data_IF_877499676990
#
_entry.id   IF_877499676990
#
_cell.length_a   1.000
_cell.length_b   1.000
_cell.length_c   1.000
_cell.angle_alpha   90.00
_cell.angle_beta   90.00
_cell.angle_gamma   90.00
#
_symmetry.space_group_name_H-M   'P 1'
#
loop_
_entity.id
_entity.type
_entity.pdbx_description
1 polymer ?
#
# COMPACT_ATOMS: atom_id res chain seq x y z
N UNK A 1 61.19 6.64 -8.15
CA UNK A 1 60.94 7.40 -9.63
C UNK A 1 59.89 6.78 -10.77
N UNK A 2 59.15 6.86 -11.18
CA UNK A 2 57.44 7.32 -10.96
C UNK A 2 56.88 6.61 -12.12
N UNK A 3 55.54 6.06 -11.82
CA UNK A 3 54.69 6.58 -11.28
C UNK A 3 53.46 6.88 -12.65
N UNK A 4 52.16 6.26 -12.85
CA UNK A 4 50.92 6.41 -13.91
C UNK A 4 50.85 5.81 -15.32
N UNK A 5 49.86 5.70 -15.73
CA UNK A 5 48.58 5.73 -15.78
C UNK A 5 48.04 4.47 -16.50
N UNK A 6 46.78 3.98 -16.00
CA UNK A 6 45.32 4.17 -15.47
C UNK A 6 44.54 5.27 -16.12
N UNK A 7 44.16 4.88 -17.18
CA UNK A 7 42.88 5.07 -17.98
C UNK A 7 42.21 4.32 -19.05
N UNK A 8 41.01 3.26 -18.62
CA UNK A 8 39.83 2.92 -19.93
C UNK A 8 39.49 2.06 -19.21
N UNK A 9 38.06 2.53 -18.62
CA UNK A 9 36.86 1.45 -17.83
C UNK A 9 36.30 2.79 -17.60
N UNK A 10 35.86 4.06 -18.26
CA UNK A 10 35.14 4.91 -17.74
C UNK A 10 33.98 5.29 -18.69
N UNK A 11 34.12 5.14 -20.06
CA UNK A 11 32.62 5.23 -20.98
C UNK A 11 32.00 4.26 -21.55
N UNK A 12 30.88 3.43 -20.65
CA UNK A 12 30.06 2.83 -20.78
C UNK A 12 28.72 2.94 -19.70
N UNK A 13 28.93 4.24 -19.24
CA UNK A 13 27.86 4.39 -17.67
C UNK A 13 27.41 5.25 -17.97
N UNK A 14 27.21 6.14 -18.85
CA UNK A 14 26.18 7.57 -18.84
C UNK A 14 25.13 7.30 -19.90
N UNK A 15 24.57 5.77 -20.55
CA UNK A 15 23.73 5.30 -21.30
C UNK A 15 22.36 5.14 -21.17
N UNK A 16 21.99 4.48 -19.40
CA UNK A 16 20.99 3.95 -19.07
C UNK A 16 20.16 4.79 -18.49
N UNK A 17 20.01 5.70 -17.68
CA UNK A 17 19.45 5.87 -17.08
C UNK A 17 18.34 7.40 -17.77
N UNK A 18 19.06 7.70 -18.73
CA UNK A 18 18.02 8.89 -20.12
C UNK A 18 16.56 7.83 -21.11
N UNK A 19 16.89 6.39 -20.43
CA UNK A 19 16.42 5.49 -21.51
C UNK A 19 15.58 5.02 -20.86
N UNK A 20 15.21 5.06 -19.67
CA UNK A 20 13.48 4.96 -18.74
C UNK A 20 12.80 5.35 -18.77
N UNK A 21 13.71 7.09 -18.46
CA UNK A 21 12.34 8.18 -18.18
C UNK A 21 11.85 8.50 -19.65
N UNK A 22 12.88 8.11 -20.64
CA UNK A 22 12.47 8.44 -22.28
C UNK A 22 11.39 7.30 -22.44
N UNK A 23 11.48 5.92 -22.15
CA UNK A 23 10.63 5.07 -22.17
C UNK A 23 9.10 5.16 -21.70
N UNK A 24 9.15 5.58 -20.23
CA UNK A 24 7.63 6.44 -19.24
C UNK A 24 7.16 7.81 -19.97
N UNK A 25 8.22 8.33 -20.50
CA UNK A 25 7.10 9.57 -21.19
C UNK A 25 7.04 9.16 -22.87
N UNK A 26 7.48 7.92 -23.40
CA UNK A 26 6.83 7.66 -24.67
C UNK A 26 5.57 6.80 -24.45
N UNK A 27 5.13 6.39 -23.55
CA UNK A 27 3.97 5.68 -23.25
C UNK A 27 2.34 6.83 -22.56
N UNK A 28 2.95 8.03 -22.91
CA UNK A 28 2.13 9.22 -23.36
C UNK A 28 1.71 8.82 -24.97
N UNK A 29 0.70 8.03 -25.29
CA UNK A 29 -0.60 8.20 -26.22
C UNK A 29 -0.69 9.56 -26.78
N UNK A 30 -0.91 9.83 -27.71
CA UNK A 30 -1.07 10.81 -28.29
C UNK A 30 -2.86 10.80 -28.09
N UNK A 31 -3.47 11.55 -26.75
CA UNK A 31 -4.34 12.41 -26.86
C UNK A 31 -5.04 12.94 -28.22
N UNK A 32 -6.09 12.11 -28.78
CA UNK A 32 -6.67 12.94 -29.67
C UNK A 32 -7.50 14.14 -29.32
N UNK A 33 -7.43 15.05 -29.86
CA UNK A 33 -8.21 16.60 -29.01
C UNK A 33 -9.56 16.11 -29.30
N UNK A 34 -10.78 14.83 -29.48
CA UNK A 34 -11.91 14.96 -29.95
C UNK A 34 -12.30 13.50 -29.40
N UNK A 35 -12.49 13.09 -28.00
CA UNK A 35 -13.72 12.50 -27.61
C UNK A 35 -13.50 12.98 -26.21
N UNK A 36 -14.98 13.20 -26.09
CA UNK A 36 -15.78 13.13 -24.56
C UNK A 36 -14.79 13.49 -23.03
N UNK A 37 -15.06 14.74 -22.98
CA UNK A 37 -15.48 15.37 -21.49
C UNK A 37 -15.42 13.95 -20.71
N UNK A 38 -14.13 13.47 -19.95
CA UNK A 38 -14.37 12.34 -18.38
C UNK A 38 -14.74 13.66 -17.77
N UNK A 39 -16.07 13.58 -17.37
CA UNK A 39 -17.33 14.27 -16.32
C UNK A 39 -15.92 13.76 -15.04
N UNK A 40 -16.17 14.53 -13.88
CA UNK A 40 -15.30 14.12 -12.79
C UNK A 40 -16.43 13.09 -12.46
N UNK A 41 -15.62 11.73 -11.50
CA UNK A 41 -16.02 10.61 -11.37
C UNK A 41 -17.21 10.93 -10.06
N UNK A 42 -17.21 12.58 -9.78
CA UNK A 42 -17.89 12.97 -8.69
C UNK A 42 -19.22 12.82 -8.74
N UNK A 43 -20.15 12.66 -9.89
CA UNK A 43 -21.39 12.28 -10.06
C UNK A 43 -22.54 11.24 -10.08
N UNK A 44 -21.70 9.68 -10.13
CA UNK A 44 -22.17 8.49 -10.04
C UNK A 44 -22.10 7.52 -9.06
N UNK A 45 -21.96 8.28 -7.35
CA UNK A 45 -22.23 7.32 -6.63
C UNK A 45 -23.38 7.90 -5.80
N UNK A 46 -23.57 6.72 -4.94
CA UNK A 46 -25.04 7.19 -4.23
C UNK A 46 -24.62 8.54 -3.39
N UNK A 47 -25.81 9.46 -3.44
CA UNK A 47 -25.24 10.73 -2.90
C UNK A 47 -25.44 11.03 -1.31
N UNK A 48 -25.15 9.89 -0.39
CA UNK A 48 -25.94 8.94 1.04
C UNK A 48 -24.12 9.07 1.64
N UNK A 49 -23.01 8.63 0.83
CA UNK A 49 -22.02 9.02 1.65
C UNK A 49 -21.03 9.52 1.38
N UNK A 50 -20.77 10.49 1.73
CA UNK A 50 -19.86 11.80 2.11
C UNK A 50 -18.25 10.98 1.67
N UNK A 51 -17.64 11.12 0.37
CA UNK A 51 -16.28 10.29 0.30
C UNK A 51 -15.55 11.28 1.39
N UNK A 52 -14.39 10.62 1.92
CA UNK A 52 -13.29 10.63 2.33
C UNK A 52 -12.49 11.83 1.55
N UNK A 53 -12.16 12.45 2.27
CA UNK A 53 -11.23 13.90 1.07
C UNK A 53 -10.09 12.83 0.85
N UNK A 54 -9.69 13.40 -0.54
CA UNK A 54 -8.22 12.24 -1.22
C UNK A 54 -7.34 12.07 -0.16
N UNK A 55 -6.89 12.79 0.61
CA UNK A 55 -6.05 12.60 1.30
C UNK A 55 -6.19 11.97 2.79
N UNK A 56 -7.42 11.22 3.11
CA UNK A 56 -7.73 10.79 4.06
C UNK A 56 -7.33 9.73 4.66
N UNK A 57 -6.23 9.15 3.72
CA UNK A 57 -5.32 7.95 4.56
C UNK A 57 -3.70 8.98 4.95
N UNK A 58 -3.21 10.14 4.45
CA UNK A 58 -2.32 10.50 4.86
C UNK A 58 -3.10 11.87 6.28
N UNK A 59 -4.19 12.26 6.30
CA UNK A 59 -4.65 12.51 7.48
C UNK A 59 -4.90 11.53 8.65
N UNK A 60 -5.79 10.64 8.19
CA UNK A 60 -5.65 9.88 9.33
C UNK A 60 -4.75 9.15 10.56
N UNK A 61 -3.29 8.83 9.15
CA UNK A 61 -2.40 8.42 9.87
C UNK A 61 -1.46 9.19 10.37
N UNK A 62 -1.88 11.23 10.14
CA UNK A 62 -0.74 11.98 10.63
C UNK A 62 -1.67 12.11 12.12
N UNK A 63 -3.01 12.05 12.21
CA UNK A 63 -3.67 11.98 13.40
C UNK A 63 -3.40 11.06 14.58
N UNK A 64 -3.22 9.70 13.96
CA UNK A 64 -2.73 9.08 14.63
C UNK A 64 -1.61 8.97 15.51
N UNK A 65 -0.72 9.35 14.54
CA UNK A 65 0.63 9.84 14.79
C UNK A 65 0.87 10.71 16.07
N UNK A 66 0.07 11.81 16.04
CA UNK A 66 0.19 12.68 16.96
C UNK A 66 -0.40 12.51 18.15
N UNK A 67 -1.68 11.82 18.39
CA UNK A 67 -2.33 10.88 19.71
C UNK A 67 -1.28 10.15 20.36
N UNK A 68 -0.29 9.10 19.42
CA UNK A 68 0.90 8.56 20.09
C UNK A 68 1.99 8.87 20.62
N UNK A 69 1.92 10.68 20.46
CA UNK A 69 3.14 11.21 20.49
C UNK A 69 2.78 12.23 22.08
N UNK A 70 1.58 12.18 22.36
CA UNK A 70 1.28 13.71 23.51
C UNK A 70 1.47 13.42 24.62
N UNK A 71 2.45 12.83 25.12
CA UNK A 71 2.47 12.65 27.12
C UNK A 71 3.72 13.71 27.23
N UNK A 72 5.31 12.77 26.79
CA UNK A 72 6.54 13.07 26.76
C UNK A 72 7.25 12.84 28.13
N UNK A 73 6.28 11.86 28.29
CA UNK A 73 6.59 11.35 29.93
C UNK A 73 6.97 9.68 29.46
N UNK A 74 7.55 9.15 29.40
CA UNK A 74 7.59 7.91 29.85
C UNK A 74 7.73 7.23 31.55
N UNK A 75 6.91 7.04 31.94
CA UNK A 75 6.20 6.53 32.87
C UNK A 75 5.60 5.10 33.07
N UNK A 76 6.33 4.36 32.24
CA UNK A 76 5.54 2.95 31.98
C UNK A 76 3.87 2.26 32.06
N UNK A 77 3.59 3.66 30.90
CA UNK A 77 1.88 2.61 30.47
C UNK A 77 2.58 1.41 29.41
N UNK A 78 1.97 0.36 29.61
CA UNK A 78 2.24 -0.77 29.28
C UNK A 78 1.95 -1.13 27.83
N UNK A 79 2.76 -1.01 26.91
CA UNK A 79 2.19 -0.92 25.05
C UNK A 79 1.55 -2.47 25.05
N UNK A 80 0.61 -3.07 25.99
CA UNK A 80 -0.70 -3.63 25.59
C UNK A 80 -1.69 -3.00 25.51
N UNK A 81 -1.67 -1.98 25.60
CA UNK A 81 -3.15 -0.69 25.41
C UNK A 81 -3.05 0.06 24.49
N UNK A 82 -1.60 -0.40 23.27
CA UNK A 82 -1.35 0.43 21.80
C UNK A 82 -2.74 0.05 21.30
N UNK A 83 -3.19 -1.40 20.77
CA UNK A 83 -3.39 -1.60 20.25
C UNK A 83 -5.74 -0.88 20.03
N UNK A 84 -5.46 -1.30 21.36
CA UNK A 84 -7.23 -0.38 21.62
C UNK A 84 -6.63 0.71 21.48
N UNK A 85 -5.90 2.00 22.29
CA UNK A 85 -5.70 3.05 21.68
C UNK A 85 -5.82 4.01 20.46
N UNK A 86 -4.84 3.29 19.79
CA UNK A 86 -4.79 3.29 18.50
C UNK A 86 -6.59 3.02 17.37
N UNK A 87 -7.15 1.77 17.50
CA UNK A 87 -8.46 1.75 17.51
C UNK A 87 -9.32 3.02 18.26
N UNK A 88 -8.88 3.44 19.16
CA UNK A 88 -9.85 4.53 20.00
C UNK A 88 -10.23 5.66 19.35
N UNK A 89 -8.68 6.37 18.81
CA UNK A 89 -8.17 7.48 18.04
C UNK A 89 -8.76 7.58 16.73
N UNK A 90 -8.95 6.57 16.17
CA UNK A 90 -8.82 6.62 14.99
C UNK A 90 -10.28 6.23 14.72
N UNK A 91 -11.40 5.76 15.78
CA UNK A 91 -12.57 5.81 15.65
C UNK A 91 -13.18 7.33 15.86
N UNK A 92 -12.24 8.06 16.72
CA UNK A 92 -12.41 9.52 17.19
C UNK A 92 -12.35 9.97 16.07
N UNK A 93 -11.02 10.29 15.12
CA UNK A 93 -11.05 10.89 14.23
C UNK A 93 -12.18 10.68 13.08
N UNK A 94 -12.50 9.66 12.78
CA UNK A 94 -13.49 9.43 11.62
C UNK A 94 -14.65 9.46 12.29
N UNK A 95 -15.24 9.51 13.45
CA UNK A 95 -16.47 10.35 13.58
C UNK A 95 -16.41 11.74 13.37
N UNK A 96 -15.52 12.19 14.37
CA UNK A 96 -15.26 14.25 13.64
C UNK A 96 -15.34 14.50 12.62
N UNK A 97 -14.99 13.55 11.30
CA UNK A 97 -15.02 13.49 9.95
C UNK A 97 -15.94 13.37 9.46
N UNK A 98 -16.84 12.50 10.06
CA UNK A 98 -18.02 12.08 9.18
C UNK A 98 -17.65 10.54 8.24
N UNK A 99 -16.84 9.80 8.75
CA UNK A 99 -16.51 8.30 8.04
C UNK A 99 -16.81 7.78 8.85
N UNK A 100 -17.45 7.90 10.01
CA UNK A 100 -18.39 6.27 10.15
C UNK A 100 -19.71 6.36 9.65
N UNK A 101 -19.33 4.62 8.77
CA UNK A 101 -19.99 4.13 7.15
C UNK A 101 -21.57 3.87 8.40
N UNK A 102 -22.71 3.90 8.04
CA UNK A 102 -23.86 3.96 8.13
C UNK A 102 -23.99 2.20 8.74
N UNK A 103 -25.20 1.59 9.37
CA UNK A 103 -25.43 0.20 9.33
C UNK A 103 -25.63 -0.61 8.76
N UNK A 104 -26.56 0.18 7.17
CA UNK A 104 -26.83 -0.37 5.94
C UNK A 104 -25.77 -0.09 5.12
N UNK A 105 -24.61 0.35 5.44
CA UNK A 105 -23.61 0.66 4.31
C UNK A 105 -23.49 -0.99 3.72
N UNK A 106 -22.87 -0.69 2.23
CA UNK A 106 -23.19 -1.86 1.72
C UNK A 106 -21.91 -3.05 2.18
N UNK A 107 -22.19 -4.34 2.64
CA UNK A 107 -21.15 -5.58 2.83
C UNK A 107 -20.85 -5.96 1.72
N UNK A 108 -19.71 -6.94 1.83
CA UNK A 108 -18.62 -7.31 1.55
C UNK A 108 -19.84 -8.44 0.75
N UNK A 109 -19.20 -8.73 -0.22
CA UNK A 109 -19.37 -9.86 -1.56
C UNK A 109 -19.05 -11.15 -1.19
N UNK A 110 -17.91 -11.14 -0.93
CA UNK A 110 -16.90 -12.37 -0.92
C UNK A 110 -16.44 -12.21 0.07
N UNK A 111 -15.74 -13.41 0.98
CA UNK A 111 -14.98 -13.33 2.20
C UNK A 111 -13.32 -13.39 1.19
N UNK A 112 -12.99 -12.75 0.99
CA UNK A 112 -11.58 -13.00 0.52
C UNK A 112 -10.33 -13.24 1.71
N UNK A 113 -9.14 -13.34 0.65
CA UNK A 113 -8.23 -13.42 2.07
C UNK A 113 -8.34 -13.59 3.46
N UNK A 114 -6.84 -13.80 4.25
CA UNK A 114 -6.97 -13.36 5.62
C UNK A 114 -6.80 -11.84 6.02
N UNK A 115 -6.81 -10.80 5.35
CA UNK A 115 -6.84 -9.81 5.97
C UNK A 115 -8.37 -9.18 5.07
N UNK A 116 -8.69 -9.36 4.37
CA UNK A 116 -9.82 -8.47 3.74
C UNK A 116 -10.89 -9.50 3.02
N UNK A 117 -12.23 -8.99 3.29
CA UNK A 117 -13.51 -9.33 2.64
C UNK A 117 -13.52 -8.33 1.72
N UNK A 118 -14.27 -8.28 0.29
CA UNK A 118 -14.43 -7.92 -1.02
C UNK A 118 -15.77 -7.46 -1.42
N UNK A 119 -15.71 -6.92 -2.41
CA UNK A 119 -16.84 -6.09 -3.52
C UNK A 119 -16.51 -5.61 -4.21
N UNK A 120 -17.26 -6.26 -5.75
CA UNK A 120 -16.87 -4.95 -7.19
C UNK A 120 -17.92 -4.13 -7.52
N UNK A 121 -17.16 -3.28 -7.79
CA UNK A 121 -17.64 -2.34 -8.36
C UNK A 121 -17.94 -2.02 -9.45
N UNK A 122 -18.16 -2.78 -10.48
CA UNK A 122 -18.37 -2.69 -11.68
C UNK A 122 -18.57 -1.53 -12.70
N UNK A 123 -19.59 -0.53 -11.96
CA UNK A 123 -19.74 0.61 -12.52
C UNK A 123 -18.50 1.48 -12.18
N UNK A 124 -17.68 1.52 -11.33
CA UNK A 124 -17.00 2.61 -10.81
C UNK A 124 -15.78 1.32 -11.48
N UNK A 125 -15.74 0.07 -11.56
CA UNK A 125 -14.28 -0.43 -11.94
C UNK A 125 -13.45 -0.39 -10.61
N UNK A 126 -14.11 0.01 -9.43
CA UNK A 126 -13.20 -0.01 -7.85
C UNK A 126 -13.48 -1.44 -7.23
N UNK A 127 -12.78 -2.19 -6.72
CA UNK A 127 -12.31 -3.07 -5.65
C UNK A 127 -13.03 -2.32 -4.11
N UNK A 128 -14.16 -2.30 -3.50
CA UNK A 128 -13.77 -2.36 -2.26
C UNK A 128 -13.57 -3.27 -0.90
N UNK A 129 -12.69 -2.72 -0.37
CA UNK A 129 -11.95 -3.60 0.77
C UNK A 129 -12.42 -3.84 2.17
N UNK A 130 -12.32 -5.00 2.52
CA UNK A 130 -13.15 -4.69 4.02
C UNK A 130 -12.40 -5.34 4.85
N UNK A 131 -11.17 -4.75 6.17
CA UNK A 131 -10.43 -5.53 7.00
C UNK A 131 -11.24 -6.30 7.52
N UNK A 132 -10.51 -7.91 7.76
CA UNK A 132 -11.55 -8.50 8.61
C UNK A 132 -12.18 -7.68 10.08
N UNK A 133 -12.88 -8.33 11.11
CA UNK A 133 -13.51 -7.82 12.04
C UNK A 133 -12.40 -7.70 13.01
N UNK A 134 -12.15 -6.48 13.33
CA UNK A 134 -11.30 -5.97 14.41
C UNK A 134 -9.73 -5.96 14.36
N UNK A 135 -9.51 -6.54 13.21
CA UNK A 135 -8.18 -6.48 12.20
C UNK A 135 -7.30 -5.48 11.34
N UNK A 136 -6.79 -5.02 11.53
CA UNK A 136 -6.20 -4.02 10.54
C UNK A 136 -4.86 -4.57 9.49
N UNK A 137 -5.22 -6.08 9.02
CA UNK A 137 -4.19 -6.83 8.51
C UNK A 137 -3.28 -6.96 9.20
N UNK A 138 -2.41 -7.18 8.02
CA UNK A 138 -0.59 -7.59 8.75
C UNK A 138 0.22 -6.70 8.13
N UNK A 139 1.40 -6.76 9.35
CA UNK A 139 2.91 -6.26 8.87
C UNK A 139 3.64 -6.98 9.46
N UNK A 140 4.76 -6.42 9.24
CA UNK A 140 6.46 -7.10 9.04
C UNK A 140 7.04 -6.42 9.88
N UNK A 141 7.58 -6.57 10.91
CA UNK A 141 8.31 -6.14 12.21
C UNK A 141 9.71 -6.95 12.34
N UNK A 142 10.73 -6.20 12.79
CA UNK A 142 11.87 -6.85 12.88
C UNK A 142 12.23 -7.30 14.46
N UNK A 143 12.79 -8.86 14.48
CA UNK A 143 13.30 -9.07 15.37
C UNK A 143 14.79 -9.71 15.85
N UNK A 144 15.43 -9.01 16.31
CA UNK A 144 16.98 -10.13 16.19
C UNK A 144 17.41 -10.15 14.82
N UNK A 145 17.51 -9.45 14.07
CA UNK A 145 17.65 -9.40 12.89
C UNK A 145 17.06 -10.15 11.85
N UNK A 146 15.97 -10.76 12.21
CA UNK A 146 14.71 -11.61 11.95
C UNK A 146 13.70 -11.14 11.21
N UNK A 147 13.26 -10.70 10.12
CA UNK A 147 12.02 -10.58 9.78
C UNK A 147 10.72 -11.59 10.59
N UNK A 148 9.65 -10.78 11.15
CA UNK A 148 8.56 -11.80 11.49
C UNK A 148 6.93 -10.72 10.97
N UNK A 149 6.13 -11.64 10.84
CA UNK A 149 4.56 -11.28 10.92
C UNK A 149 3.77 -10.92 12.03
N UNK A 150 2.82 -10.68 11.88
CA UNK A 150 1.99 -9.55 13.10
C UNK A 150 0.89 -8.91 12.43
N UNK A 151 0.11 -9.26 13.16
CA UNK A 151 -0.97 -8.36 13.02
C UNK A 151 -0.84 -6.65 12.81
N UNK A 152 -1.29 -6.03 12.11
CA UNK A 152 -0.99 -4.78 11.75
C UNK A 152 -1.72 -3.80 12.45
N UNK A 153 -1.56 -2.61 13.62
CA UNK A 153 -2.06 -1.48 13.98
C UNK A 153 -2.92 -0.58 12.93
N UNK A 154 -4.12 0.08 13.12
CA UNK A 154 -4.69 1.07 12.28
C UNK A 154 -3.59 1.93 11.56
N UNK A 155 -2.78 2.20 12.40
CA UNK A 155 -1.62 3.25 12.01
C UNK A 155 -0.27 2.56 10.78
N UNK A 156 0.03 1.29 11.40
CA UNK A 156 0.52 0.63 10.07
C UNK A 156 0.03 0.26 9.27
N UNK A 157 -1.34 0.20 9.16
CA UNK A 157 -2.43 -0.28 7.74
C UNK A 157 -2.28 0.79 6.61
N UNK A 158 -2.75 2.04 7.86
CA UNK A 158 -2.89 3.43 6.66
C UNK A 158 -1.92 3.73 6.17
N UNK A 159 -0.39 3.47 6.85
CA UNK A 159 1.18 3.75 6.60
C UNK A 159 1.23 2.86 5.16
N UNK A 160 0.80 1.52 5.16
CA UNK A 160 0.63 0.42 4.35
C UNK A 160 -0.05 0.77 2.84
N UNK A 161 -0.71 0.95 2.94
CA UNK A 161 -1.76 1.98 1.69
C UNK A 161 -0.94 3.14 1.21
N UNK A 162 -0.38 4.06 2.35
CA UNK A 162 0.52 5.44 1.84
C UNK A 162 1.34 4.50 1.01
N UNK A 163 2.28 3.88 1.46
CA UNK A 163 3.58 3.24 1.16
C UNK A 163 3.12 2.74 -0.48
N UNK A 164 1.91 1.92 -0.28
CA UNK A 164 1.42 1.23 -2.21
C UNK A 164 1.40 2.21 -2.60
N UNK A 165 0.32 3.63 -2.69
CA UNK A 165 0.29 4.49 -3.25
C UNK A 165 1.42 5.10 -4.05
N UNK A 166 2.30 5.40 -2.75
CA UNK A 166 3.59 5.94 -3.83
C UNK A 166 4.76 5.08 -4.00
N UNK A 167 4.90 3.78 -3.86
CA UNK A 167 6.15 2.76 -4.95
C UNK A 167 5.50 1.98 -5.90
N UNK A 168 3.64 1.72 -6.06
CA UNK A 168 3.26 1.43 -7.26
C UNK A 168 2.28 2.20 -7.99
N UNK A 169 2.21 3.76 -7.94
CA UNK A 169 1.79 4.39 -8.64
C UNK A 169 -0.34 4.02 -8.18
N UNK A 170 -0.41 3.37 -7.19
CA UNK A 170 -1.53 2.73 -7.31
C UNK A 170 -2.58 4.13 -6.53
N UNK A 171 -3.85 3.53 -6.22
CA UNK A 171 -5.14 4.67 -6.00
C UNK A 171 -5.93 4.34 -4.96
N UNK A 172 -5.13 3.40 -3.92
CA UNK A 172 -6.15 3.31 -2.69
C UNK A 172 -6.36 4.73 -2.31
N UNK A 173 -7.79 4.42 -1.63
CA UNK A 173 -8.56 5.50 -1.01
C UNK A 173 -9.45 4.98 0.44
N UNK A 174 -8.96 5.59 1.45
CA UNK A 174 -9.67 5.08 2.62
C UNK A 174 -11.42 5.56 2.50
N UNK A 175 -12.28 4.91 2.73
CA UNK A 175 -13.46 5.23 2.74
C UNK A 175 -13.96 5.76 3.97
N UNK A 176 -13.61 4.74 5.07
CA UNK A 176 -13.97 5.14 6.40
C UNK A 176 -14.25 4.24 7.31
N UNK A 177 -14.70 3.86 8.08
CA UNK A 177 -14.98 2.68 9.37
C UNK A 177 -16.44 2.31 9.62
N UNK A 178 -16.44 0.88 9.51
CA UNK A 178 -17.78 0.29 9.58
C UNK A 178 -17.51 -0.51 10.34
N UNK A 179 -19.21 -0.72 11.10
CA UNK A 179 -19.16 -1.59 12.25
C UNK A 179 -20.34 -1.99 12.15
N UNK A 180 -20.97 -3.12 11.23
CA UNK A 180 -22.43 -4.06 11.30
C UNK A 180 -22.96 -4.71 12.48
N UNK A 181 -21.76 -5.07 13.69
CA UNK A 181 -22.21 -5.68 14.52
C UNK A 181 -21.55 -5.24 15.88
N UNK A 182 -21.94 -4.17 16.30
CA UNK A 182 -21.51 -3.12 17.63
C UNK A 182 -20.46 -3.33 17.98
N UNK A 183 -19.33 -4.02 17.66
CA UNK A 183 -18.16 -4.37 18.35
C UNK A 183 -17.03 -5.05 17.03
N UNK A 184 -17.39 -4.91 15.67
CA UNK A 184 -16.35 -5.50 14.59
C UNK A 184 -16.19 -4.45 14.22
N UNK A 185 -15.27 -3.95 14.54
CA UNK A 185 -15.11 -2.54 13.65
C UNK A 185 -13.77 -2.85 12.37
N UNK A 186 -14.42 -2.18 10.89
CA UNK A 186 -13.61 -2.54 9.95
C UNK A 186 -13.02 -0.97 9.06
N UNK A 187 -11.77 -0.90 8.66
CA UNK A 187 -11.40 -0.24 7.98
C UNK A 187 -11.59 -0.33 6.73
N UNK A 188 -12.41 0.48 5.65
CA UNK A 188 -13.07 0.16 4.25
C UNK A 188 -12.40 1.11 3.45
N UNK A 189 -11.58 0.60 2.42
CA UNK A 189 -10.75 0.60 1.69
C UNK A 189 -11.26 0.45 0.43
N UNK A 190 -10.84 1.89 -0.69
CA UNK A 190 -11.27 1.13 -2.44
C UNK A 190 -9.15 0.87 -3.39
N UNK A 191 -9.40 0.31 -4.27
CA UNK A 191 -8.48 0.17 -4.79
C UNK A 191 -8.89 0.02 -6.50
N UNK A 192 -8.67 0.24 -7.24
CA UNK A 192 -8.91 0.34 -9.06
C UNK A 192 -8.56 -1.27 -8.75
N UNK A 193 -9.32 -1.45 -10.01
CA UNK A 193 -9.23 -2.92 -10.50
C UNK A 193 -7.79 -2.72 -11.57
N UNK A 194 -7.30 -3.91 -10.74
CA UNK A 194 -6.01 -3.65 -12.06
C UNK A 194 -5.83 -5.09 -12.83
N UNK A 195 -5.84 -4.58 -13.81
CA UNK A 195 -5.59 -5.37 -15.11
C UNK A 195 -4.10 -6.41 -15.68
N UNK A 196 -4.50 -7.26 -15.50
CA UNK A 196 -3.05 -8.27 -15.55
C UNK A 196 -3.63 -9.98 -15.77
N UNK A 197 -2.61 -10.54 -15.77
CA UNK A 197 -2.24 -11.91 -16.26
C UNK A 197 -1.83 -12.84 -14.39
N UNK A 198 -2.18 -13.92 -14.36
CA UNK A 198 -1.41 -14.58 -13.00
C UNK A 198 -0.22 -14.86 -13.65
N UNK A 199 0.73 -15.07 -12.83
CA UNK A 199 2.16 -15.60 -13.15
C UNK A 199 2.64 -16.18 -12.23
N UNK A 200 3.82 -17.46 -12.29
CA UNK A 200 4.20 -18.14 -11.39
C UNK A 200 5.48 -16.80 -10.92
N UNK A 201 5.70 -17.60 -9.84
CA UNK A 201 6.94 -17.14 -8.84
C UNK A 201 7.90 -16.44 -9.27
N UNK A 202 8.16 -17.86 -10.44
CA UNK A 202 9.50 -16.98 -10.98
C UNK A 202 9.59 -16.18 -12.07
N UNK A 203 8.73 -16.02 -12.49
CA UNK A 203 8.11 -14.88 -13.34
C UNK A 203 7.98 -13.63 -12.68
N UNK A 204 6.96 -13.69 -11.52
CA UNK A 204 7.64 -12.57 -10.50
C UNK A 204 8.58 -11.92 -10.36
N UNK A 205 9.33 -13.11 -9.65
CA UNK A 205 10.40 -12.74 -9.11
C UNK A 205 11.88 -11.83 -10.27
N UNK A 206 11.60 -13.05 -11.82
CA UNK A 206 12.36 -12.17 -12.75
C UNK A 206 12.01 -10.97 -13.36
N UNK A 207 10.38 -10.42 -13.65
CA UNK A 207 9.23 -9.12 -13.33
C UNK A 207 10.03 -7.67 -12.55
N UNK A 208 9.96 -8.73 -11.23
CA UNK A 208 10.35 -7.56 -10.41
C UNK A 208 11.89 -6.93 -10.40
N UNK A 209 12.77 -8.12 -10.59
CA UNK A 209 14.14 -7.72 -10.97
C UNK A 209 14.20 -6.75 -12.27
N UNK A 210 13.56 -6.77 -13.34
CA UNK A 210 13.59 -6.18 -14.17
C UNK A 210 13.06 -4.83 -14.10
N UNK A 211 12.54 -4.63 -13.04
CA UNK A 211 11.65 -3.46 -12.53
C UNK A 211 12.79 -2.81 -11.28
N UNK A 212 13.22 -3.45 -11.41
CA UNK A 212 14.69 -2.75 -10.07
C UNK A 212 14.38 -3.05 -8.59
N UNK A 213 14.02 -3.97 -8.40
CA UNK A 213 14.00 -4.58 -6.89
C UNK A 213 15.04 -5.82 -6.63
N UNK A 214 15.78 -5.43 -5.82
CA UNK A 214 16.27 -6.63 -4.75
C UNK A 214 15.96 -7.93 -4.33
N UNK A 215 15.70 -9.16 -4.64
CA UNK A 215 15.29 -9.69 -3.64
C UNK A 215 16.04 -10.25 -2.54
N UNK A 216 15.30 -9.94 -1.63
CA UNK A 216 15.15 -10.26 0.03
C UNK A 216 15.49 -11.61 0.12
N UNK A 217 16.46 -12.64 1.31
CA UNK A 217 16.74 -13.72 1.40
C UNK A 217 15.62 -14.38 2.19
N UNK A 218 14.29 -13.74 2.69
CA UNK A 218 13.28 -13.95 3.08
C UNK A 218 12.61 -14.00 2.39
N UNK A 219 12.05 -15.59 3.01
CA UNK A 219 10.40 -16.47 2.12
C UNK A 219 9.73 -16.48 2.79
N UNK A 220 8.45 -17.17 2.40
CA UNK A 220 7.13 -17.43 3.59
C UNK A 220 6.57 -16.17 4.53
N UNK A 221 6.73 -15.15 4.18
CA UNK A 221 6.14 -13.97 5.22
C UNK A 221 4.57 -13.48 4.52
N UNK A 222 4.12 -14.06 4.81
CA UNK A 222 2.62 -14.40 4.10
C UNK A 222 2.08 -15.44 3.98
N UNK A 223 1.90 -15.67 2.64
CA UNK A 223 1.93 -17.24 2.10
C UNK A 223 2.78 -17.74 1.92
N UNK A 224 3.00 -19.27 1.54
CA UNK A 224 3.81 -20.18 2.09
C UNK A 224 5.23 -19.43 0.36
N UNK A 225 5.90 -19.87 0.93
CA UNK A 225 7.39 -19.58 -0.62
C UNK A 225 6.63 -18.31 -0.74
N UNK A 226 6.34 -17.12 -0.07
CA UNK A 226 6.45 -16.06 -0.93
C UNK A 226 7.84 -15.01 -0.94
N UNK A 227 7.84 -14.72 -2.08
CA UNK A 227 9.20 -13.10 -2.33
C UNK A 227 8.94 -12.40 -1.12
N UNK A 228 10.12 -12.16 -0.83
CA UNK A 228 10.11 -10.82 -0.21
C UNK A 228 11.58 -9.82 -1.05
N UNK A 229 11.05 -8.49 -1.66
CA UNK A 229 12.35 -7.81 -2.13
C UNK A 229 12.01 -6.09 -1.79
N UNK A 230 13.24 -5.38 -2.25
CA UNK A 230 13.38 -4.01 -1.89
C UNK A 230 13.73 -3.14 -2.95
N UNK A 231 13.04 -2.16 -2.85
CA UNK A 231 13.65 -1.21 -3.62
C UNK A 231 13.10 0.31 -2.84
N UNK A 232 14.06 1.33 -3.08
CA UNK A 232 14.22 2.45 -2.51
C UNK A 232 13.74 2.99 -1.06
N UNK A 233 14.47 1.73 0.12
CA UNK A 233 14.12 1.99 1.13
C UNK A 233 13.01 1.43 1.77
N UNK A 234 12.36 0.95 0.92
CA UNK A 234 11.04 0.04 1.52
C UNK A 234 10.89 -1.37 0.61
N UNK A 235 10.87 -2.27 2.11
CA UNK A 235 10.72 -4.17 2.17
C UNK A 235 9.71 -4.37 1.55
N UNK A 236 8.80 -5.19 0.54
CA UNK A 236 8.20 -5.33 0.24
C UNK A 236 7.86 -7.41 0.27
N UNK A 237 6.53 -7.43 1.09
CA UNK A 237 6.20 -9.04 1.56
C UNK A 237 5.12 -9.49 1.07
N UNK A 238 5.26 -10.48 0.66
CA UNK A 238 4.27 -11.34 0.72
C UNK A 238 3.48 -11.19 -1.04
N UNK A 239 4.54 -11.23 -2.10
CA UNK A 239 4.51 -11.30 -3.17
C UNK A 239 4.69 -12.74 -3.58
N UNK A 240 3.41 -12.86 -3.92
CA UNK A 240 2.87 -14.23 -4.36
C UNK A 240 1.64 -13.72 -5.60
N UNK A 241 1.52 -14.91 -6.89
CA UNK A 241 0.48 -15.13 -7.66
C UNK A 241 -1.20 -14.56 -7.31
N UNK A 242 -1.06 -14.66 -5.60
CA UNK A 242 -2.34 -14.22 -5.32
C UNK A 242 -2.77 -12.73 -5.21
N UNK A 243 -1.54 -12.33 -5.38
CA UNK A 243 -1.19 -10.73 -4.63
C UNK A 243 -0.64 -10.03 -5.88
N UNK A 244 -0.02 -10.60 -6.41
CA UNK A 244 0.17 -9.89 -7.55
C UNK A 244 0.37 -10.47 -9.27
N UNK A 245 -0.05 -9.52 -10.14
CA UNK A 245 -0.68 -9.62 -11.29
C UNK A 245 0.92 -9.45 -12.42
N UNK A 246 1.01 -9.92 -13.30
CA UNK A 246 1.84 -9.30 -14.37
C UNK A 246 1.11 -8.60 -15.94
N UNK A 247 1.54 -7.30 -16.35
CA UNK A 247 0.81 -6.56 -17.28
C UNK A 247 0.96 -7.29 -18.63
N UNK A 248 0.55 -7.24 -19.82
CA UNK A 248 1.21 -7.95 -20.82
C UNK A 248 2.45 -7.22 -21.10
N UNK A 249 2.80 -6.40 -20.63
CA UNK A 249 4.22 -5.62 -21.07
C UNK A 249 4.97 -6.48 -19.87
N UNK A 250 5.24 -7.26 -18.68
CA UNK A 250 5.80 -7.84 -18.18
C UNK A 250 6.16 -7.06 -16.94
N UNK A 251 5.32 -5.83 -16.70
CA UNK A 251 5.51 -5.24 -15.53
C UNK A 251 4.78 -5.61 -14.33
N UNK A 252 5.08 -5.73 -12.54
CA UNK A 252 4.71 -6.22 -11.89
C UNK A 252 3.50 -5.21 -11.28
N UNK A 253 2.34 -5.74 -11.05
CA UNK A 253 0.92 -4.88 -10.24
C UNK A 253 0.66 -5.58 -8.87
N UNK A 254 1.67 -5.49 -8.21
CA UNK A 254 1.05 -5.48 -6.44
C UNK A 254 -0.30 -5.13 -6.41
N UNK A 255 -1.17 -5.43 -5.73
CA UNK A 255 -2.93 -4.89 -5.28
C UNK A 255 -2.77 -5.61 -3.62
N UNK A 256 -2.09 -6.36 -3.33
CA UNK A 256 -2.46 -7.07 -1.94
C UNK A 256 -1.16 -7.51 -1.05
N UNK A 257 -0.50 -6.39 -1.29
CA UNK A 257 0.87 -6.84 -0.57
C UNK A 257 1.49 -6.10 0.95
N UNK A 258 2.58 -6.33 1.58
CA UNK A 258 2.76 -5.76 2.85
C UNK A 258 4.11 -5.29 2.37
N UNK A 259 4.11 -3.86 2.82
CA UNK A 259 5.11 -2.68 2.79
C UNK A 259 5.45 -1.82 4.08
N UNK A 260 7.14 -2.26 4.16
CA UNK A 260 7.68 -1.88 5.36
C UNK A 260 9.04 -0.79 5.05
N UNK A 261 9.19 0.21 5.77
CA UNK A 261 10.38 0.74 5.94
C UNK A 261 11.57 0.31 6.06
N UNK A 262 12.86 -0.07 5.41
CA UNK A 262 13.86 -0.83 5.06
C UNK A 262 14.86 -0.81 6.86
N UNK A 263 14.96 -1.34 7.75
CA UNK A 263 15.53 -1.25 8.69
C UNK A 263 16.92 -0.67 8.87
N UNK A 264 17.10 0.95 9.26
CA UNK A 264 18.30 1.49 9.35
C UNK A 264 18.07 2.60 7.95
N UNK A 265 17.31 2.55 7.37
CA UNK A 265 16.88 3.79 6.78
C UNK A 265 15.85 4.71 7.15
N UNK A 266 15.69 5.77 7.64
CA UNK A 266 14.92 6.76 8.48
C UNK A 266 13.95 7.60 6.81
N UNK A 267 12.70 6.82 6.63
CA UNK A 267 11.33 7.62 5.95
C UNK A 267 11.43 9.01 5.98
N UNK A 268 12.58 9.56 6.23
CA UNK A 268 13.12 11.24 6.43
C UNK A 268 13.70 12.10 5.28
N UNK A 269 14.21 11.56 4.60
CA UNK A 269 15.12 11.85 3.49
C UNK A 269 14.52 12.56 2.59
N UNK A 270 13.16 12.79 2.23
CA UNK A 270 12.22 12.52 1.39
C UNK A 270 10.81 13.25 1.29
N UNK A 271 10.80 14.72 1.87
CA UNK A 271 9.70 15.65 2.23
C UNK A 271 8.42 15.20 1.31
N UNK A 272 7.16 14.50 1.77
CA UNK A 272 6.11 14.67 1.27
C UNK A 272 5.24 14.85 2.05
#
# INVERSE_FOLDING_TARGET
MGSLREVDAAEAMIGGEASLMTALEKIKLPMSPDQGSLSPIEDELPTTVRHAPRDSLQDAASHLRTCLRTDGSSHGEDDFDRPENEWAAFRAWAETHGLILPLDFHPPERDGGREHDVRHDEGTGLWWKYTKPNLAGYTVSWTEGRPWLHNALPLDYLQRMIWQNHLFGDEVRLIGLWNPQGHDWRIVTTQPHVQGQKATLEELEHALIQAGFEVLPWRGLGYADSLSVRKDGFDVWDIHPANVLLTDSGLPLPFDVMITCTPGVSANEGGI
#
